data_IF_742150731196
#
_entry.id   IF_742150731196
#
_cell.length_a   1.000
_cell.length_b   1.000
_cell.length_c   1.000
_cell.angle_alpha   90.00
_cell.angle_beta   90.00
_cell.angle_gamma   90.00
#
_symmetry.space_group_name_H-M   'P 1'
#
loop_
_entity.id
_entity.type
_entity.pdbx_description
1 polymer ?
#
# COMPACT_ATOMS: atom_id res chain seq x y z
N UNK A 1 74.37 17.57 37.49
CA UNK A 1 73.42 18.69 37.43
C UNK A 1 71.83 18.33 36.26
N UNK A 2 70.84 18.53 36.69
CA UNK A 2 69.31 18.34 36.26
C UNK A 2 69.34 17.34 35.13
N UNK A 3 68.60 16.77 34.99
CA UNK A 3 66.90 16.87 33.57
C UNK A 3 65.86 15.85 34.30
N UNK A 4 65.08 16.55 34.67
CA UNK A 4 63.43 15.82 34.89
C UNK A 4 62.82 16.17 33.57
N UNK A 5 61.96 15.18 32.82
CA UNK A 5 61.34 15.10 31.64
C UNK A 5 59.58 13.87 32.41
N UNK A 6 58.60 14.60 33.19
CA UNK A 6 57.67 15.13 32.64
C UNK A 6 56.68 14.14 31.83
N UNK A 7 56.04 13.82 32.51
CA UNK A 7 55.04 12.19 32.02
C UNK A 7 53.88 13.32 31.17
N UNK A 8 53.89 12.90 30.08
CA UNK A 8 52.36 13.47 29.27
C UNK A 8 51.24 12.56 29.07
N UNK A 9 50.51 12.35 30.11
CA UNK A 9 49.31 11.60 29.58
C UNK A 9 47.87 12.00 28.86
N UNK A 10 48.19 12.17 27.82
CA UNK A 10 47.23 12.28 26.92
C UNK A 10 45.62 11.55 26.87
N UNK A 11 44.79 12.01 27.64
CA UNK A 11 44.01 11.45 27.91
C UNK A 11 42.55 11.59 26.74
N UNK A 12 42.37 10.74 26.21
CA UNK A 12 41.71 11.26 24.55
C UNK A 12 40.28 10.99 24.75
N UNK A 13 39.43 11.65 24.80
CA UNK A 13 37.87 11.69 25.44
C UNK A 13 37.18 11.42 24.36
N UNK A 14 37.24 10.10 23.88
CA UNK A 14 35.77 10.16 22.78
C UNK A 14 34.58 10.57 22.74
N UNK A 15 34.14 11.70 22.65
CA UNK A 15 32.57 12.37 22.69
C UNK A 15 32.06 11.45 21.50
N UNK A 16 31.51 9.98 21.66
CA UNK A 16 30.43 9.62 21.10
C UNK A 16 29.12 10.52 20.62
N UNK A 17 28.62 11.47 19.80
CA UNK A 17 27.79 11.87 19.56
C UNK A 17 26.85 11.09 19.11
N UNK A 18 25.99 10.27 20.27
CA UNK A 18 24.75 9.62 20.08
C UNK A 18 23.39 10.26 19.39
N UNK A 19 23.90 10.43 17.55
CA UNK A 19 22.91 11.31 16.66
C UNK A 19 21.64 9.75 16.61
N UNK A 20 20.28 9.92 18.04
CA UNK A 20 19.67 8.90 18.20
C UNK A 20 18.56 9.58 16.92
N UNK A 21 18.81 9.68 15.84
CA UNK A 21 17.82 9.13 15.14
C UNK A 21 16.47 8.49 15.35
N UNK A 22 14.83 9.51 16.11
CA UNK A 22 14.23 8.91 16.55
C UNK A 22 13.41 8.52 15.17
N UNK A 23 12.72 7.00 15.45
CA UNK A 23 12.15 6.37 14.01
C UNK A 23 11.19 7.24 14.11
N UNK A 24 11.33 7.63 12.77
CA UNK A 24 9.55 9.00 12.12
C UNK A 24 8.53 7.78 11.82
N UNK A 25 8.10 7.56 12.58
CA UNK A 25 6.57 6.99 12.72
C UNK A 25 5.88 8.32 11.63
N UNK A 26 5.17 7.87 10.45
CA UNK A 26 4.59 8.63 9.56
C UNK A 26 2.98 9.06 10.34
N UNK A 27 2.93 10.26 11.21
CA UNK A 27 2.43 11.01 11.54
C UNK A 27 1.11 11.21 10.59
N UNK A 28 -0.32 10.52 10.82
CA UNK A 28 -1.36 10.96 10.40
C UNK A 28 -1.32 12.68 10.12
N UNK A 29 -2.24 13.10 8.97
CA UNK A 29 -2.31 14.46 8.75
C UNK A 29 -0.45 15.11 8.62
N UNK A 30 0.23 14.61 8.49
CA UNK A 30 1.98 14.95 7.92
C UNK A 30 1.85 14.63 6.51
N UNK A 31 2.40 15.90 5.99
CA UNK A 31 3.02 15.59 4.37
C UNK A 31 3.33 14.55 4.26
N UNK A 32 3.54 13.76 2.95
CA UNK A 32 4.46 12.74 2.60
C UNK A 32 5.70 13.39 3.04
N UNK A 33 6.88 12.46 3.64
CA UNK A 33 8.43 12.67 3.31
C UNK A 33 8.72 12.84 1.98
N UNK A 34 9.76 13.69 1.37
CA UNK A 34 10.63 13.85 0.59
C UNK A 34 11.07 12.36 0.35
N UNK A 35 10.69 12.16 -1.43
CA UNK A 35 11.32 10.80 -1.99
C UNK A 35 11.37 11.28 -3.41
N UNK A 36 12.49 10.21 -4.40
CA UNK A 36 12.53 10.31 -5.25
C UNK A 36 13.09 8.95 -6.03
N UNK A 37 12.91 8.94 -7.38
CA UNK A 37 13.14 7.79 -8.40
C UNK A 37 13.80 8.18 -9.33
N UNK A 38 14.85 8.10 -9.32
CA UNK A 38 16.45 9.22 -10.30
C UNK A 38 16.04 10.23 -9.95
N UNK A 39 15.47 11.11 -11.14
CA UNK A 39 15.00 12.12 -11.49
C UNK A 39 13.38 12.73 -11.19
N UNK A 40 13.15 12.03 -10.68
CA UNK A 40 11.77 11.55 -10.50
C UNK A 40 10.94 12.05 -9.54
N UNK A 41 10.36 12.64 -8.63
CA UNK A 41 9.36 12.98 -7.16
C UNK A 41 8.08 12.47 -7.32
N UNK A 42 7.55 11.18 -7.14
CA UNK A 42 6.36 11.09 -8.03
C UNK A 42 5.00 11.82 -7.18
N UNK A 43 5.30 12.15 -5.74
CA UNK A 43 4.25 12.97 -4.81
C UNK A 43 4.30 14.24 -6.02
N UNK A 44 5.16 14.68 -5.97
CA UNK A 44 5.04 16.40 -6.84
C UNK A 44 3.90 15.98 -7.76
N UNK A 45 3.92 14.97 -8.44
CA UNK A 45 3.00 14.96 -9.84
C UNK A 45 1.64 14.48 -9.42
N UNK A 46 1.18 14.68 -8.43
CA UNK A 46 -0.35 14.06 -7.78
C UNK A 46 -0.83 14.89 -6.65
N UNK A 47 -0.29 15.79 -6.58
CA UNK A 47 -0.95 16.82 -5.65
C UNK A 47 -2.15 17.84 -6.44
N UNK A 48 -3.52 17.79 -5.88
CA UNK A 48 -5.11 18.54 -6.00
C UNK A 48 -5.34 17.01 -6.17
N UNK A 49 -4.54 16.11 -6.09
CA UNK A 49 -5.72 14.69 -6.28
C UNK A 49 -5.39 13.89 -4.85
N UNK A 50 -6.22 12.90 -4.53
CA UNK A 50 -5.94 11.64 -3.64
C UNK A 50 -4.89 10.78 -4.19
N UNK A 51 -3.98 10.76 -3.54
CA UNK A 51 -2.84 10.14 -3.91
C UNK A 51 -2.98 8.08 -3.18
N UNK A 52 -2.28 7.32 -3.53
CA UNK A 52 -2.58 6.01 -2.78
C UNK A 52 -1.04 5.53 -3.60
N UNK A 53 -0.39 5.62 -2.83
CA UNK A 53 1.03 4.50 -2.71
C UNK A 53 1.06 3.03 -2.36
N UNK A 54 1.15 2.32 -3.03
CA UNK A 54 1.31 0.79 -2.79
C UNK A 54 2.79 0.61 -2.78
N UNK A 55 3.25 -0.12 -1.56
CA UNK A 55 4.57 -1.04 -1.49
C UNK A 55 4.16 -1.88 -1.92
N UNK A 56 4.56 -2.88 -3.11
CA UNK A 56 4.55 -4.12 -3.43
C UNK A 56 5.87 -4.53 -4.39
N UNK A 57 6.14 -5.44 -3.84
CA UNK A 57 7.34 -6.55 -4.07
C UNK A 57 7.05 -7.53 -5.22
N UNK A 58 7.56 -7.58 -6.16
CA UNK A 58 8.09 -8.22 -7.88
C UNK A 58 8.27 -9.74 -7.25
N UNK A 59 8.88 -10.11 -6.70
CA UNK A 59 9.34 -10.96 -5.88
C UNK A 59 8.09 -11.71 -5.25
N UNK A 60 7.13 -11.46 -5.17
CA UNK A 60 5.95 -11.76 -3.83
C UNK A 60 4.99 -11.96 -4.79
N UNK A 61 4.63 -13.64 -4.78
CA UNK A 61 3.17 -13.47 -5.39
C UNK A 61 1.88 -13.20 -5.06
N UNK A 62 1.80 -12.50 -4.11
CA UNK A 62 0.63 -11.92 -3.71
C UNK A 62 0.87 -10.61 -3.75
N UNK A 63 1.78 -9.87 -3.91
CA UNK A 63 1.64 -8.32 -4.13
C UNK A 63 1.65 -8.35 -5.73
N UNK A 64 2.08 -9.46 -6.78
CA UNK A 64 1.72 -9.52 -7.91
C UNK A 64 0.08 -9.41 -8.32
N UNK A 65 -0.51 -10.25 -7.41
CA UNK A 65 -2.00 -10.49 -7.25
C UNK A 65 -2.71 -8.82 -6.73
N UNK A 66 -1.91 -8.24 -6.12
CA UNK A 66 -2.49 -7.04 -5.41
C UNK A 66 -2.24 -5.82 -7.01
N UNK A 67 -1.31 -6.04 -7.48
CA UNK A 67 -0.61 -4.89 -8.53
C UNK A 67 -1.57 -5.18 -9.29
N UNK A 68 -2.39 -6.83 -9.81
CA UNK A 68 -3.56 -6.56 -10.96
C UNK A 68 -4.49 -6.22 -10.59
N UNK A 69 -5.07 -5.99 -9.03
CA UNK A 69 -6.51 -6.00 -8.29
C UNK A 69 -6.92 -4.40 -8.33
N UNK A 70 -5.36 -3.79 -8.68
CA UNK A 70 -5.47 -1.85 -8.52
C UNK A 70 -6.27 -1.93 -9.78
N UNK A 71 -6.28 -2.39 -10.72
CA UNK A 71 -7.42 -1.84 -12.13
C UNK A 71 -8.19 -2.07 -11.66
N UNK A 72 -9.23 -3.43 -11.25
CA UNK A 72 -10.66 -3.71 -11.02
C UNK A 72 -10.79 -2.30 -9.94
N UNK A 73 -10.15 -1.81 -8.79
CA UNK A 73 -9.96 -1.01 -7.62
C UNK A 73 -10.68 0.31 -8.63
N UNK A 74 -9.59 0.65 -9.07
CA UNK A 74 -9.43 2.24 -9.92
C UNK A 74 -10.77 2.00 -10.74
N UNK A 75 -10.94 1.30 -11.61
CA UNK A 75 -12.42 1.28 -12.49
C UNK A 75 -13.15 1.09 -11.71
N UNK A 76 -13.35 0.55 -10.55
CA UNK A 76 -14.78 1.09 -9.58
C UNK A 76 -14.76 2.07 -9.05
N UNK A 77 -13.79 2.95 -8.99
CA UNK A 77 -14.09 3.68 -8.22
C UNK A 77 -14.20 5.36 -9.29
N UNK A 78 -13.81 5.34 -10.51
CA UNK A 78 -14.08 6.17 -11.45
C UNK A 78 -15.47 6.01 -12.12
N UNK A 79 -15.55 4.97 -12.40
CA UNK A 79 -17.50 4.52 -12.52
C UNK A 79 -18.21 5.23 -11.70
N UNK A 80 -17.90 5.58 -10.53
CA UNK A 80 -19.00 6.02 -9.59
C UNK A 80 -18.15 7.77 -9.52
N UNK A 81 -17.71 7.80 -9.98
CA UNK A 81 -17.46 9.60 -10.05
C UNK A 81 -15.78 9.72 -9.26
N UNK A 82 -15.31 9.22 -9.07
CA UNK A 82 -13.92 9.42 -8.42
C UNK A 82 -12.65 8.77 -9.49
N UNK A 83 -12.93 10.33 -10.35
CA UNK A 83 -11.61 10.39 -11.59
C UNK A 83 -10.61 10.98 -10.98
N UNK A 84 -10.61 11.57 -9.98
CA UNK A 84 -9.33 12.81 -9.58
C UNK A 84 -8.45 11.82 -8.36
N UNK A 85 -8.40 10.37 -8.41
CA UNK A 85 -7.43 9.72 -7.80
C UNK A 85 -6.36 9.14 -8.69
N UNK A 86 -4.99 9.43 -8.01
CA UNK A 86 -3.94 8.95 -8.85
C UNK A 86 -3.05 7.34 -7.81
N UNK A 87 -2.79 6.80 -8.75
CA UNK A 87 -2.32 5.49 -7.72
C UNK A 87 -0.73 5.47 -8.40
N UNK A 88 -0.09 5.16 -7.34
CA UNK A 88 1.55 4.94 -7.45
C UNK A 88 1.90 3.11 -7.09
N UNK A 89 2.91 2.61 -7.69
CA UNK A 89 3.63 1.11 -7.38
C UNK A 89 4.66 1.48 -7.31
N UNK A 90 5.28 1.43 -5.55
CA UNK A 90 6.96 1.26 -5.40
C UNK A 90 7.34 0.04 -5.45
N UNK A 91 8.25 -0.56 -6.55
CA UNK A 91 8.70 -1.90 -5.90
C UNK A 91 9.81 -2.00 -4.94
N UNK A 92 10.17 -3.02 -4.27
CA UNK A 92 11.18 -2.98 -3.22
C UNK A 92 12.51 -3.35 -4.03
N UNK A 93 13.76 -2.48 -3.13
CA UNK A 93 14.83 -2.31 -3.64
C UNK A 93 15.73 -3.31 -4.08
N UNK A 94 15.18 -4.58 -3.19
CA UNK A 94 16.31 -6.16 -3.28
C UNK A 94 16.54 -6.25 -4.62
N UNK A 95 17.52 -6.73 -4.94
CA UNK A 95 18.65 -7.67 -6.31
C UNK A 95 17.63 -8.29 -7.33
N UNK A 96 17.22 -8.98 -6.26
CA UNK A 96 15.67 -10.16 -6.54
C UNK A 96 14.81 -9.51 -7.05
N UNK A 97 14.23 -8.29 -6.55
CA UNK A 97 12.83 -7.55 -6.85
C UNK A 97 13.44 -6.77 -8.10
N UNK A 98 14.16 -6.45 -8.41
CA UNK A 98 14.93 -5.74 -9.51
C UNK A 98 15.02 -6.51 -10.76
N UNK A 99 15.19 -7.91 -10.56
CA UNK A 99 15.48 -8.37 -11.73
C UNK A 99 13.82 -8.96 -11.99
N UNK A 100 13.37 -8.96 -11.17
CA UNK A 100 11.56 -9.15 -11.34
C UNK A 100 10.88 -7.77 -11.65
N UNK A 101 11.35 -6.98 -11.47
CA UNK A 101 10.02 -5.91 -11.94
C UNK A 101 9.74 -5.90 -13.28
N UNK A 102 10.35 -6.21 -14.62
CA UNK A 102 9.19 -6.58 -15.47
C UNK A 102 7.78 -7.41 -15.19
N UNK A 103 8.30 -8.52 -14.30
CA UNK A 103 6.50 -8.90 -14.41
C UNK A 103 5.88 -8.18 -13.50
N UNK A 104 6.09 -7.66 -12.41
CA UNK A 104 5.42 -6.43 -11.51
C UNK A 104 4.67 -5.76 -12.39
N UNK A 105 5.42 -5.11 -13.40
CA UNK A 105 5.02 -4.11 -14.15
C UNK A 105 4.45 -4.56 -15.01
N UNK A 106 4.30 -5.68 -15.62
CA UNK A 106 3.17 -6.34 -16.46
C UNK A 106 1.90 -6.92 -16.14
N UNK A 107 1.74 -6.80 -14.63
CA UNK A 107 0.66 -7.03 -13.93
C UNK A 107 -0.10 -5.89 -13.36
N UNK A 108 0.61 -4.65 -13.12
CA UNK A 108 0.18 -3.61 -12.84
C UNK A 108 -0.56 -3.18 -14.26
N UNK A 109 -1.77 -2.19 -13.95
CA UNK A 109 -2.70 -1.65 -15.16
C UNK A 109 -2.02 -0.61 -15.87
N UNK A 110 -1.77 -0.09 -17.24
CA UNK A 110 -0.77 0.12 -18.09
C UNK A 110 -1.01 1.51 -17.33
N UNK A 111 -2.09 2.00 -16.96
CA UNK A 111 -2.15 3.62 -16.25
C UNK A 111 -1.72 3.58 -15.06
N UNK A 112 -0.81 2.84 -14.23
CA UNK A 112 -0.62 3.11 -12.93
C UNK A 112 0.97 3.03 -12.92
N UNK A 113 2.06 4.16 -12.54
CA UNK A 113 3.40 4.05 -12.90
C UNK A 113 3.47 3.15 -11.46
N UNK A 114 4.85 2.11 -11.89
CA UNK A 114 5.62 1.46 -11.18
C UNK A 114 6.93 1.74 -10.89
N UNK A 115 7.11 2.10 -10.10
CA UNK A 115 8.66 3.02 -9.85
C UNK A 115 9.92 1.71 -9.60
N UNK A 116 11.05 1.73 -10.02
CA UNK A 116 11.77 0.75 -9.59
C UNK A 116 13.00 1.42 -8.84
N UNK A 117 12.82 0.92 -7.35
CA UNK A 117 14.65 1.77 -6.65
C UNK A 117 15.62 1.05 -6.92
N UNK A 118 16.90 1.79 -6.95
CA UNK A 118 17.56 1.43 -7.48
C UNK A 118 18.62 1.09 -5.72
N UNK A 119 19.88 0.18 -5.37
CA UNK A 119 20.35 -0.27 -4.16
C UNK A 119 21.16 0.24 -3.42
N UNK A 120 21.47 1.92 -4.68
CA UNK A 120 22.41 3.13 -4.10
C UNK A 120 21.97 4.17 -3.66
N UNK A 121 20.59 4.23 -3.42
CA UNK A 121 19.61 4.82 -3.25
C UNK A 121 19.03 4.82 -1.87
N UNK A 122 18.82 5.86 -1.56
CA UNK A 122 17.75 5.55 0.14
C UNK A 122 16.77 4.67 -0.02
N UNK A 123 16.48 3.79 0.65
CA UNK A 123 15.25 3.22 0.68
C UNK A 123 13.94 3.67 0.98
N UNK A 124 12.66 3.86 -0.25
CA UNK A 124 11.34 4.76 0.38
C UNK A 124 10.86 4.18 0.53
N UNK A 125 10.56 2.87 0.94
CA UNK A 125 10.27 2.18 1.93
C UNK A 125 10.21 2.38 3.33
N UNK A 126 11.19 2.75 3.83
CA UNK A 126 11.95 2.74 4.98
C UNK A 126 11.39 4.86 5.14
N UNK A 127 12.20 5.47 4.04
CA UNK A 127 11.62 6.93 4.43
C UNK A 127 10.12 7.00 4.44
N UNK A 128 8.97 6.19 4.05
CA UNK A 128 7.89 6.23 3.93
C UNK A 128 7.37 5.73 5.43
N UNK A 129 8.20 4.88 5.73
CA UNK A 129 8.31 3.96 7.09
C UNK A 129 6.82 3.01 6.98
N UNK A 130 7.06 2.34 5.79
CA UNK A 130 5.86 1.16 5.25
C UNK A 130 6.58 -0.09 4.81
N UNK A 131 5.87 -1.33 4.54
CA UNK A 131 6.64 -2.40 4.81
C UNK A 131 5.31 -2.92 3.63
N UNK A 132 6.14 -3.89 3.09
CA UNK A 132 5.67 -4.91 1.84
C UNK A 132 3.74 -5.46 2.28
N UNK A 133 3.21 -5.50 0.90
CA UNK A 133 2.08 -4.76 1.32
C UNK A 133 0.85 -3.55 1.87
N UNK A 134 1.98 -2.72 2.04
CA UNK A 134 1.26 -1.37 2.86
C UNK A 134 0.80 -0.24 1.39
N UNK A 135 -0.53 -0.15 1.71
CA UNK A 135 -1.40 1.13 0.95
C UNK A 135 -1.24 2.50 1.73
N UNK A 136 -0.33 3.56 1.38
CA UNK A 136 -0.58 4.59 2.06
C UNK A 136 -1.39 5.59 0.68
N UNK A 137 -2.52 6.40 1.76
CA UNK A 137 -3.42 6.99 0.76
C UNK A 137 -3.52 8.68 1.63
N UNK A 138 -3.17 9.85 0.88
CA UNK A 138 -2.97 10.64 0.56
C UNK A 138 -4.32 11.67 0.09
N UNK A 139 -4.28 12.90 1.20
CA UNK A 139 -4.82 13.61 0.71
C UNK A 139 -4.46 14.65 -0.58
N UNK A 140 -5.71 15.18 -1.48
CA UNK A 140 -4.74 16.50 -1.92
C UNK A 140 -4.01 17.64 -2.38
N UNK A 141 -3.53 17.64 -0.67
CA UNK A 141 -2.53 18.42 -0.28
C UNK A 141 -1.07 17.72 0.01
N UNK A 142 -1.20 16.52 -0.40
CA UNK A 142 0.00 15.39 -0.48
C UNK A 142 0.15 14.65 1.15
N UNK A 143 -0.87 14.65 2.36
CA UNK A 143 -0.73 14.50 3.59
C UNK A 143 -1.45 13.01 4.06
N UNK A 144 -0.59 12.43 4.42
CA UNK A 144 -0.76 10.97 4.66
C UNK A 144 -2.57 10.76 5.72
N UNK A 145 -3.46 10.48 5.17
CA UNK A 145 -4.84 9.99 5.76
C UNK A 145 -5.16 8.71 6.40
N UNK A 146 -4.41 7.74 5.36
CA UNK A 146 -4.38 6.18 5.89
C UNK A 146 -3.16 5.77 5.65
N UNK A 147 -2.77 4.65 6.53
CA UNK A 147 -1.81 3.27 6.69
C UNK A 147 -2.32 2.57 6.61
N UNK A 148 -2.72 1.89 5.77
CA UNK A 148 -3.26 0.45 5.55
C UNK A 148 -2.03 -0.73 5.67
N UNK A 149 -1.89 -1.40 6.32
CA UNK A 149 -0.96 -2.48 6.33
C UNK A 149 -1.83 -3.86 5.90
N UNK A 150 -1.34 -5.01 5.97
CA UNK A 150 -2.24 -6.61 6.43
C UNK A 150 -2.93 -6.74 7.70
N UNK A 151 -4.10 -7.03 7.62
CA UNK A 151 -4.38 -7.47 6.88
C UNK A 151 -5.88 -6.63 6.03
N UNK A 152 -5.67 -5.54 6.37
CA UNK A 152 -6.61 -4.25 5.74
C UNK A 152 -5.94 -3.77 4.39
N UNK A 153 -4.83 -3.64 3.92
CA UNK A 153 -4.28 -3.91 2.54
C UNK A 153 -4.53 -4.97 1.57
N UNK A 154 -5.29 -5.98 2.19
CA UNK A 154 -5.74 -6.97 1.31
C UNK A 154 -7.28 -6.58 0.36
N UNK A 155 -6.61 -5.88 -0.99
CA UNK A 155 -8.12 -5.89 -2.12
C UNK A 155 -8.93 -6.83 -2.48
N UNK A 156 -9.28 -7.81 -1.85
CA UNK A 156 -9.82 -8.78 -1.64
C UNK A 156 -11.42 -8.22 -0.72
N UNK A 157 -11.05 -7.50 0.08
CA UNK A 157 -11.34 -6.48 1.14
C UNK A 157 -11.50 -5.29 0.94
N UNK A 158 -12.65 -4.79 1.28
CA UNK A 158 -12.80 -3.14 0.65
C UNK A 158 -12.22 -1.83 1.78
N UNK A 159 -11.49 -2.29 2.03
CA UNK A 159 -11.17 -1.68 3.25
C UNK A 159 -9.60 -0.11 2.76
N UNK A 160 -9.44 -0.48 1.52
CA UNK A 160 -8.47 0.66 0.78
C UNK A 160 -9.77 0.65 -0.42
N UNK A 161 -10.76 0.47 -0.56
CA UNK A 161 -11.58 1.43 -0.90
C UNK A 161 -12.41 2.54 -0.24
N UNK A 162 -12.63 1.95 1.21
CA UNK A 162 -13.47 2.96 2.07
C UNK A 162 -12.22 3.96 2.67
N UNK A 163 -11.15 3.74 2.55
CA UNK A 163 -9.67 4.84 2.93
C UNK A 163 -9.83 5.62 1.81
N UNK A 164 -9.71 5.43 0.56
CA UNK A 164 -9.46 6.08 -0.35
C UNK A 164 -11.27 7.04 -1.25
N UNK A 165 -12.21 6.38 -0.56
CA UNK A 165 -13.26 7.08 -0.76
C UNK A 165 -13.51 8.26 0.58
N UNK A 166 -13.30 7.85 1.67
CA UNK A 166 -13.05 8.61 2.88
C UNK A 166 -12.50 10.08 2.61
N UNK A 167 -11.14 9.34 1.89
CA UNK A 167 -10.19 10.82 1.93
C UNK A 167 -10.92 11.69 0.64
N UNK A 168 -11.25 10.89 -0.24
CA UNK A 168 -11.95 11.67 -1.66
C UNK A 168 -12.98 12.96 -1.07
N UNK A 169 -13.81 12.37 -0.24
CA UNK A 169 -14.87 13.22 0.61
C UNK A 169 -15.33 14.17 1.72
N UNK A 170 -13.84 13.98 2.38
CA UNK A 170 -13.68 13.99 3.52
C UNK A 170 -12.12 14.99 3.64
N UNK A 171 -12.25 16.42 4.10
CA UNK A 171 -11.05 16.75 5.14
C UNK A 171 -10.35 16.20 6.30
N UNK A 172 -10.01 15.01 6.62
CA UNK A 172 -9.94 14.64 7.72
C UNK A 172 -8.85 15.18 8.29
N UNK A 173 -7.91 15.72 7.38
CA UNK A 173 -7.02 17.05 7.86
C UNK A 173 -7.08 17.95 7.93
N UNK A 174 -8.10 18.35 7.83
CA UNK A 174 -8.53 20.11 7.55
C UNK A 174 -8.23 20.64 6.17
N UNK A 175 -8.51 22.02 5.93
CA UNK A 175 -8.45 22.97 4.95
C UNK A 175 -6.91 22.32 4.12
N UNK A 176 -7.07 22.15 2.90
CA UNK A 176 -6.04 21.88 1.77
C UNK A 176 -6.42 23.21 0.85
N UNK A 177 -5.15 23.60 0.33
CA UNK A 177 -4.88 25.06 -0.35
C UNK A 177 -5.63 24.91 -1.91
N UNK A 178 -5.34 23.32 -2.52
CA UNK A 178 -6.35 23.37 -3.99
C UNK A 178 -7.77 23.42 -3.59
N UNK A 179 -8.59 23.59 -3.00
CA UNK A 179 -10.14 23.48 -2.58
C UNK A 179 -9.93 24.97 -3.11
N UNK A 180 -9.28 25.97 -2.93
CA UNK A 180 -9.29 27.71 -3.06
C UNK A 180 -9.97 27.62 -4.90
N UNK A 181 -9.21 26.82 -5.78
CA UNK A 181 -9.44 27.15 -6.99
C UNK A 181 -10.40 26.60 -7.27
N UNK A 182 -11.50 25.79 -6.71
CA UNK A 182 -12.76 25.34 -7.31
C UNK A 182 -13.47 26.13 -6.56
N UNK A 183 -13.47 26.89 -6.02
CA UNK A 183 -14.81 27.79 -5.43
C UNK A 183 -14.52 29.49 -5.93
N UNK A 184 -13.51 29.59 -6.91
CA UNK A 184 -13.38 30.59 -7.49
C UNK A 184 -14.06 30.63 -8.87
N UNK A 185 -13.75 29.15 -9.44
CA UNK A 185 -15.00 29.00 -10.81
C UNK A 185 -16.50 29.40 -10.66
N UNK A 186 -16.79 29.22 -9.15
CA UNK A 186 -18.11 29.06 -8.87
C UNK A 186 -18.53 29.94 -8.27
N UNK A 187 -18.43 31.27 -7.92
CA UNK A 187 -18.62 32.55 -7.62
C UNK A 187 -18.32 33.72 -8.38
N UNK A 188 -17.90 33.57 -9.29
CA UNK A 188 -17.93 34.45 -10.68
C UNK A 188 -19.00 34.77 -11.75
N UNK A 189 -19.80 34.05 -10.99
CA UNK A 189 -21.73 34.32 -12.30
C UNK A 189 -22.83 34.89 -10.81
N UNK A 190 -22.97 35.74 -9.76
CA UNK A 190 -24.05 36.50 -10.35
C UNK A 190 -23.70 37.82 -8.90
N UNK A 191 -22.93 38.97 -9.29
CA UNK A 191 -22.89 39.79 -8.86
C UNK A 191 -24.20 40.78 -8.89
N UNK A 192 -25.09 40.97 -7.86
CA UNK A 192 -25.67 42.25 -8.25
C UNK A 192 -25.98 42.54 -6.68
N UNK A 193 -25.50 44.06 -6.55
CA UNK A 193 -25.60 44.54 -4.92
C UNK A 193 -26.67 45.08 -4.69
N UNK A 194 -27.42 44.61 -3.17
CA UNK A 194 -28.26 45.51 -2.45
C UNK A 194 -27.99 45.74 -1.30
N UNK A 195 -27.59 46.61 -0.33
CA UNK A 195 -27.26 47.25 0.78
C UNK A 195 -28.30 46.94 1.98
N UNK A 196 -27.49 46.66 3.34
CA UNK A 196 -28.82 45.66 4.50
C UNK A 196 -29.52 46.95 5.24
N UNK A 197 -29.99 46.63 6.09
CA UNK A 197 -30.77 47.06 7.69
C UNK A 197 -31.88 47.33 7.76
N UNK A 198 -33.08 47.50 8.51
CA UNK A 198 -32.63 46.74 10.04
C UNK A 198 -33.78 46.04 10.41
N UNK A 199 -33.34 44.91 11.72
CA UNK A 199 -34.43 43.99 12.33
C UNK A 199 -35.19 44.43 13.22
N UNK A 200 -36.46 43.68 13.53
CA UNK A 200 -37.31 43.62 14.72
C UNK A 200 -37.60 42.36 14.74
N UNK A 201 -38.31 41.79 15.65
CA UNK A 201 -38.43 40.09 16.02
C UNK A 201 -40.10 40.28 16.41
N UNK A 202 -40.59 38.95 16.21
CA UNK A 202 -41.28 38.12 17.70
C UNK A 202 -41.49 36.75 17.28
N UNK A 203 -41.56 35.93 18.52
CA UNK A 203 -42.06 35.33 19.10
C UNK A 203 -42.16 34.12 18.56
N UNK A 204 -41.94 32.67 19.00
CA UNK A 204 -42.51 31.01 19.49
C UNK A 204 -43.48 31.42 20.67
N UNK A 205 -44.55 30.66 20.73
CA UNK A 205 -44.80 30.26 21.79
C UNK A 205 -45.31 28.24 21.94
N UNK A 206 -44.36 27.78 23.00
CA UNK A 206 -44.90 26.48 23.45
C UNK A 206 -46.39 25.64 23.24
N UNK A 207 -45.39 24.31 23.23
CA UNK A 207 -45.69 23.28 24.25
C UNK A 207 -47.39 22.93 24.38
N UNK A 208 -48.32 22.00 24.22
CA UNK A 208 -48.50 21.39 24.99
C UNK A 208 -48.70 19.80 24.95
N UNK A 209 -48.90 19.00 26.25
CA UNK A 209 -48.47 17.79 26.08
C UNK A 209 -50.13 17.17 26.27
N UNK A 210 -50.48 15.85 25.66
CA UNK A 210 -51.65 15.03 26.00
C UNK A 210 -50.99 13.80 25.35
N UNK A 211 -51.15 12.71 26.79
CA UNK A 211 -51.17 11.08 26.74
C UNK A 211 -52.51 10.79 26.43
N UNK A 212 -53.62 10.03 26.46
CA UNK A 212 -53.03 8.71 26.77
C UNK A 212 -54.14 7.06 25.48
N UNK A 213 -53.62 5.87 26.23
CA UNK A 213 -54.53 5.01 25.51
C UNK A 213 -54.21 4.46 24.63
N UNK A 214 -52.84 3.44 24.71
CA UNK A 214 -52.79 1.96 24.45
C UNK A 214 -54.42 1.52 23.80
N UNK A 215 -53.92 0.34 23.04
CA UNK A 215 -54.65 -0.83 22.89
C UNK A 215 -53.63 -2.18 21.64
N UNK A 216 -53.34 -3.14 21.68
CA UNK A 216 -52.88 -3.98 21.62
C UNK A 216 -53.70 -4.98 20.53
N UNK A 217 -52.92 -5.31 19.75
CA UNK A 217 -52.82 -6.04 18.47
C UNK A 217 -51.92 -6.20 17.38
N UNK A 218 -51.17 -7.15 17.18
CA UNK A 218 -50.72 -8.77 17.44
C UNK A 218 -49.84 -9.48 16.12
N UNK A 219 -49.18 -9.90 16.32
CA UNK A 219 -47.95 -11.48 15.65
C UNK A 219 -47.95 -10.98 14.02
N UNK A 220 -46.41 -11.00 14.10
CA UNK A 220 -45.85 -11.46 12.37
C UNK A 220 -44.51 -11.19 12.84
N UNK A 221 -44.01 -12.82 13.29
CA UNK A 221 -42.89 -13.07 12.67
C UNK A 221 -42.49 -13.29 12.09
N UNK A 222 -41.50 -13.78 10.88
CA UNK A 222 -41.29 -14.47 9.92
C UNK A 222 -39.67 -14.40 10.17
N UNK A 223 -39.05 -15.45 10.38
CA UNK A 223 -37.75 -16.43 10.17
C UNK A 223 -37.55 -16.60 9.15
N UNK A 224 -36.49 -15.93 8.01
CA UNK A 224 -35.75 -16.78 7.36
C UNK A 224 -34.13 -17.82 7.76
N UNK A 225 -34.27 -18.76 8.26
CA UNK A 225 -33.46 -20.00 8.56
C UNK A 225 -32.28 -19.97 8.07
N UNK A 226 -31.38 -19.92 8.96
CA UNK A 226 -29.60 -20.34 8.23
C UNK A 226 -30.12 -21.68 8.02
N UNK A 227 -29.20 -22.28 7.26
CA UNK A 227 -28.89 -23.19 7.05
C UNK A 227 -27.52 -23.72 6.28
N UNK A 228 -26.83 -24.32 7.66
CA UNK A 228 -25.72 -25.08 7.34
C UNK A 228 -25.87 -26.10 8.68
N UNK A 229 -25.31 -27.06 8.44
CA UNK A 229 -24.67 -28.46 9.49
C UNK A 229 -23.81 -28.18 9.37
N UNK A 230 -23.11 -27.91 10.95
CA UNK A 230 -21.45 -28.86 11.44
C UNK A 230 -21.68 -30.06 11.69
N UNK A 231 -20.64 -30.21 11.22
CA UNK A 231 -19.49 -31.21 11.70
C UNK A 231 -17.99 -31.34 11.58
N UNK A 232 -17.88 -30.99 13.13
CA UNK A 232 -16.18 -31.54 13.30
C UNK A 232 -15.70 -32.93 13.95
N UNK A 233 -14.63 -33.34 14.28
CA UNK A 233 -14.18 -35.02 14.18
C UNK A 233 -14.21 -35.29 12.73
N UNK A 234 -13.28 -36.12 13.11
CA UNK A 234 -11.50 -36.41 13.54
C UNK A 234 -10.73 -36.67 12.51
N UNK A 235 -9.42 -36.50 13.14
CA UNK A 235 -8.21 -36.82 12.85
C UNK A 235 -7.65 -38.50 12.40
N UNK A 236 -7.39 -38.95 11.19
CA UNK A 236 -6.72 -39.69 10.64
C UNK A 236 -5.32 -39.61 10.11
N UNK A 237 -4.52 -39.64 10.57
CA UNK A 237 -3.09 -40.02 9.92
C UNK A 237 -3.01 -42.08 10.03
N UNK A 238 -2.51 -42.30 9.27
CA UNK A 238 -1.76 -43.44 9.36
C UNK A 238 -1.58 -44.33 7.89
N UNK A 239 -0.29 -44.30 7.16
CA UNK A 239 0.25 -45.64 6.67
C UNK A 239 -0.84 -46.48 5.58
N UNK A 240 0.70 -46.25 4.86
CA UNK A 240 0.28 -47.38 3.45
C UNK A 240 0.15 -49.21 3.63
N UNK A 241 -0.10 -50.08 2.71
CA UNK A 241 -0.46 -51.03 2.43
C UNK A 241 0.59 -51.52 1.90
N UNK A 242 1.57 -52.88 1.83
CA UNK A 242 2.52 -53.10 0.72
C UNK A 242 2.67 -55.07 1.51
N UNK A 243 2.34 -55.92 0.93
CA UNK A 243 2.01 -56.12 -0.94
C UNK A 243 1.68 -57.53 -1.14
N UNK A 244 1.62 -57.53 -2.58
CA UNK A 244 1.89 -58.57 -3.23
C UNK A 244 1.53 -58.63 -4.90
N UNK A 245 2.54 -59.09 -5.46
CA UNK A 245 3.52 -60.06 -5.96
C UNK A 245 2.57 -61.00 -6.97
N UNK A 246 3.19 -61.47 -8.00
CA UNK A 246 4.60 -60.76 -8.95
C UNK A 246 4.27 -61.27 -10.25
N UNK A 247 5.67 -61.94 -10.55
CA UNK A 247 6.29 -62.76 -12.00
C UNK A 247 6.35 -62.15 -13.75
N UNK A 248 7.88 -61.45 -13.82
CA UNK A 248 8.72 -61.82 -13.95
C UNK A 248 9.82 -60.54 -14.28
N UNK A 249 11.15 -61.07 -13.73
CA UNK A 249 12.31 -62.26 -14.60
C UNK A 249 12.51 -61.45 -15.96
N UNK A 250 13.69 -60.96 -16.32
CA UNK A 250 14.92 -60.52 -15.83
C UNK A 250 15.79 -60.82 -16.78
N UNK A 251 16.96 -59.40 -16.17
CA UNK A 251 18.22 -60.00 -16.18
C UNK A 251 19.26 -58.42 -16.19
N UNK A 252 20.38 -58.34 -14.98
CA UNK A 252 21.34 -57.10 -14.59
C UNK A 252 22.53 -57.11 -15.42
N UNK A 253 23.24 -56.03 -15.45
CA UNK A 253 23.89 -55.23 -16.23
C UNK A 253 25.17 -55.20 -15.96
N UNK A 254 26.39 -54.31 -16.94
CA UNK A 254 27.55 -54.56 -16.61
C UNK A 254 27.74 -52.89 -17.63
N UNK A 255 28.99 -51.92 -17.10
CA UNK A 255 30.59 -51.50 -17.51
C UNK A 255 29.67 -50.31 -19.00
N UNK A 256 30.10 -49.03 -18.69
CA UNK A 256 31.54 -48.60 -18.04
C UNK A 256 32.60 -48.18 -18.92
N UNK A 257 32.64 -47.10 -19.84
CA UNK A 257 34.07 -46.90 -20.55
C UNK A 257 33.81 -44.88 -20.37
N UNK A 258 34.93 -44.64 -19.85
CA UNK A 258 35.32 -43.27 -20.34
C UNK A 258 35.58 -43.03 -21.69
N UNK A 259 35.44 -41.98 -22.33
CA UNK A 259 36.65 -41.83 -23.32
C UNK A 259 36.95 -40.26 -23.52
N UNK A 260 38.40 -40.01 -23.95
CA UNK A 260 38.88 -38.55 -23.78
C UNK A 260 39.40 -38.52 -25.37
N UNK A 261 38.49 -37.35 -26.47
CA UNK A 261 39.67 -37.08 -27.58
C UNK A 261 38.77 -35.45 -28.27
N UNK A 262 39.91 -34.95 -27.88
CA UNK A 262 40.13 -33.21 -28.52
C UNK A 262 40.82 -33.39 -29.84
N UNK A 263 40.48 -32.72 -30.99
CA UNK A 263 41.21 -32.04 -31.60
C UNK A 263 41.19 -30.82 -32.50
N UNK A 264 42.24 -30.04 -32.88
CA UNK A 264 42.35 -28.81 -33.55
C UNK A 264 42.06 -28.24 -34.89
N UNK A 265 41.25 -28.00 -35.15
CA UNK A 265 41.22 -27.04 -35.84
C UNK A 265 39.86 -26.21 -36.28
N UNK A 266 39.97 -24.76 -36.78
CA UNK A 266 40.68 -24.16 -37.83
C UNK A 266 40.85 -22.66 -37.34
N UNK A 267 41.79 -22.25 -37.95
CA UNK A 267 42.18 -20.80 -37.77
C UNK A 267 41.28 -19.60 -38.75
N UNK A 268 40.66 -19.07 -38.97
CA UNK A 268 40.39 -17.59 -39.78
C UNK A 268 40.76 -15.96 -39.47
N UNK A 269 41.63 -15.81 -40.53
CA UNK A 269 42.15 -14.09 -40.06
C UNK A 269 40.71 -13.17 -40.92
N UNK A 270 41.20 -12.06 -40.48
CA UNK A 270 40.78 -10.69 -41.17
C UNK A 270 39.66 -10.33 -39.89
N UNK A 271 40.16 -8.58 -40.05
CA UNK A 271 40.85 -7.54 -39.98
C UNK A 271 41.72 -7.46 -39.29
#
# INVERSE_FOLDING_TARGET
MKLQALVLSTLLGLLVTQTSSLPITPFICSPAPVWSIGDEVPMNKTLGQVTVVALLQASCSFCLVQAANMGPLSANLTRQGLDNVSYIIVNDQSAYSQHLFPLLRSRAPAHIPVYQQTLEQEDVWEILNGDKDDFLVYDRCGRLVFHLRLPYSYLHYSFVEVAIRTTYYKDLCGNCSFYSDVTAQNVSTNGTESKPSPASPVKEPEKSQSETQEEKRGHGQNHHKSRGPSRYSESHEHSHPISNQGNNAHSQPATGQQDKRGLFSKKTSNV
#
